data_IF_542134673974
#
_entry.id   IF_542134673974
#
_cell.length_a   1.000
_cell.length_b   1.000
_cell.length_c   1.000
_cell.angle_alpha   90.00
_cell.angle_beta   90.00
_cell.angle_gamma   90.00
#
_symmetry.space_group_name_H-M   'P 1'
#
loop_
_entity.id
_entity.type
_entity.pdbx_description
1 polymer ?
#
# COMPACT_ATOMS: atom_id res chain seq x y z
N UNK A 1 -15.48 56.92 57.88
CA UNK A 1 -15.58 56.59 59.42
C UNK A 1 -14.15 55.65 59.14
N UNK A 2 -13.03 56.03 59.98
CA UNK A 2 -11.56 54.64 59.55
C UNK A 2 -11.20 54.09 59.04
N UNK A 3 -10.59 54.00 58.28
CA UNK A 3 -8.94 54.71 58.67
C UNK A 3 -8.01 53.78 58.75
N UNK A 4 -6.73 53.74 58.25
CA UNK A 4 -5.40 53.14 58.21
C UNK A 4 -4.24 53.47 57.33
N UNK A 5 -3.60 54.19 56.95
CA UNK A 5 -2.21 54.48 57.38
C UNK A 5 -1.54 53.61 55.69
N UNK A 6 -0.57 54.38 55.67
CA UNK A 6 1.01 54.11 55.01
C UNK A 6 1.71 53.10 55.51
N UNK A 7 2.73 51.69 54.93
CA UNK A 7 3.91 52.15 55.54
C UNK A 7 4.53 51.51 53.63
N UNK A 8 5.58 52.37 53.22
CA UNK A 8 6.69 51.59 52.63
C UNK A 8 7.81 51.23 53.00
N UNK A 9 7.93 49.77 52.62
CA UNK A 9 8.77 48.97 52.95
C UNK A 9 9.88 48.43 52.12
N UNK A 10 10.78 48.82 51.68
CA UNK A 10 12.16 48.08 50.94
C UNK A 10 12.08 47.08 50.79
N UNK A 11 12.02 45.89 49.92
CA UNK A 11 11.88 44.26 49.89
C UNK A 11 13.78 44.92 49.25
N UNK A 12 14.44 43.72 50.23
CA UNK A 12 15.60 43.52 49.90
C UNK A 12 15.66 42.74 48.13
N UNK A 13 16.33 42.79 47.65
CA UNK A 13 17.04 41.89 46.39
C UNK A 13 17.72 40.41 46.82
N UNK A 14 16.74 39.47 47.06
CA UNK A 14 17.34 38.36 47.42
C UNK A 14 17.82 37.76 45.95
N UNK A 15 18.64 37.93 45.07
CA UNK A 15 19.32 37.16 44.25
C UNK A 15 19.74 36.01 44.41
N UNK A 16 18.86 35.16 44.10
CA UNK A 16 18.56 33.43 43.74
C UNK A 16 19.09 33.38 42.48
N UNK A 17 20.05 33.07 42.22
CA UNK A 17 20.73 32.95 40.95
C UNK A 17 19.33 31.17 41.28
N UNK A 18 18.53 31.11 39.73
CA UNK A 18 18.21 30.24 39.63
C UNK A 18 19.20 28.69 39.56
N UNK A 19 19.05 27.47 39.78
CA UNK A 19 19.40 25.95 40.24
C UNK A 19 19.24 25.59 38.49
N UNK A 20 20.36 25.37 38.13
CA UNK A 20 20.00 24.61 36.77
C UNK A 20 19.07 23.43 37.24
N UNK A 21 17.47 24.14 36.15
CA UNK A 21 16.63 23.07 36.34
C UNK A 21 17.37 21.70 34.80
N UNK A 22 17.47 20.80 35.19
CA UNK A 22 17.99 19.77 34.26
C UNK A 22 16.51 19.26 33.39
N UNK A 23 16.45 20.40 32.49
CA UNK A 23 15.81 19.90 31.63
C UNK A 23 16.15 18.08 30.79
N UNK A 24 14.99 17.52 31.27
CA UNK A 24 14.66 16.28 30.79
C UNK A 24 15.07 16.61 29.14
N UNK A 25 15.94 15.50 28.72
CA UNK A 25 16.51 15.51 27.81
C UNK A 25 15.57 15.08 27.15
N UNK A 26 15.08 15.95 25.62
CA UNK A 26 14.01 15.45 24.25
C UNK A 26 14.36 14.36 23.73
N UNK A 27 12.62 13.44 23.56
CA UNK A 27 13.09 12.46 23.01
C UNK A 27 12.96 12.31 21.53
N UNK A 28 14.40 12.06 20.69
CA UNK A 28 14.25 12.31 18.82
C UNK A 28 14.23 11.22 18.42
N UNK A 29 13.75 10.44 17.80
CA UNK A 29 13.74 10.00 16.47
C UNK A 29 14.84 9.77 15.75
N UNK A 30 16.11 8.74 15.34
CA UNK A 30 16.96 8.82 14.64
C UNK A 30 16.98 9.50 13.26
N UNK A 31 15.67 9.30 12.87
CA UNK A 31 15.13 10.50 11.65
C UNK A 31 15.49 11.91 11.76
N UNK A 32 14.82 12.03 13.09
CA UNK A 32 15.42 13.50 13.65
C UNK A 32 16.28 14.30 13.92
N UNK A 33 17.21 12.93 14.51
CA UNK A 33 18.13 13.63 15.01
C UNK A 33 19.02 14.05 13.95
N UNK A 34 19.16 13.01 12.93
CA UNK A 34 19.74 13.22 11.30
C UNK A 34 19.68 14.15 10.53
N UNK A 35 18.32 14.42 10.71
CA UNK A 35 17.63 16.00 9.95
C UNK A 35 17.88 17.88 11.00
N UNK A 36 18.67 17.45 11.89
CA UNK A 36 18.97 18.09 12.66
C UNK A 36 20.04 19.41 11.38
N UNK A 37 19.42 20.81 10.95
CA UNK A 37 20.90 21.43 10.12
C UNK A 37 21.11 22.45 11.07
N UNK A 38 21.59 22.49 12.18
CA UNK A 38 22.85 23.14 12.90
C UNK A 38 22.64 22.30 14.49
N UNK A 39 23.19 22.08 14.53
CA UNK A 39 23.57 20.77 15.80
C UNK A 39 24.89 21.80 16.78
N UNK A 40 23.57 22.00 17.60
CA UNK A 40 24.10 23.60 18.76
C UNK A 40 24.20 22.96 20.26
N UNK A 41 24.83 21.18 20.08
CA UNK A 41 25.46 20.38 21.59
C UNK A 41 23.71 20.46 21.99
N UNK A 42 22.72 20.47 21.43
CA UNK A 42 21.29 19.98 22.18
C UNK A 42 21.11 18.62 23.27
N UNK A 43 21.28 18.53 24.40
CA UNK A 43 20.71 17.42 25.08
C UNK A 43 19.81 16.46 24.89
N UNK A 44 19.84 15.45 24.30
CA UNK A 44 19.32 14.72 23.38
C UNK A 44 18.72 13.22 24.12
N UNK A 45 17.64 12.70 23.74
CA UNK A 45 17.40 11.38 24.36
C UNK A 45 17.03 10.43 22.76
N UNK A 46 18.12 9.53 22.39
CA UNK A 46 17.96 8.55 21.35
C UNK A 46 17.42 7.14 21.79
N UNK A 47 16.31 6.15 21.29
CA UNK A 47 16.18 4.60 21.95
C UNK A 47 16.48 4.07 20.66
N UNK A 48 16.68 2.80 20.44
CA UNK A 48 16.99 2.03 18.92
C UNK A 48 17.55 1.12 19.39
N UNK A 49 17.98 0.25 18.07
CA UNK A 49 18.83 -1.06 18.17
C UNK A 49 20.71 -0.89 17.78
N UNK A 50 21.93 -1.17 18.04
CA UNK A 50 22.55 -1.34 18.05
C UNK A 50 22.96 -1.62 16.96
N UNK A 51 23.26 -1.22 15.47
CA UNK A 51 23.57 -1.66 14.48
C UNK A 51 25.39 -2.20 14.19
N UNK A 52 25.92 -1.76 14.96
CA UNK A 52 27.18 -1.78 14.70
C UNK A 52 28.14 -0.78 16.06
N UNK A 53 29.49 -2.12 16.72
CA UNK A 53 30.20 -1.84 17.57
C UNK A 53 31.49 -1.63 16.97
N UNK A 54 32.40 -0.47 17.35
CA UNK A 54 33.71 -0.83 17.30
C UNK A 54 34.12 0.62 18.26
N UNK A 55 35.10 -0.35 19.00
CA UNK A 55 36.11 0.24 19.62
C UNK A 55 37.29 0.40 19.36
N UNK A 56 37.91 1.53 19.34
CA UNK A 56 39.45 2.47 19.44
C UNK A 56 40.20 3.02 20.20
N UNK A 57 41.02 2.37 21.23
CA UNK A 57 41.84 3.45 21.42
C UNK A 57 40.78 3.87 23.12
N UNK A 58 40.54 5.16 23.63
CA UNK A 58 39.79 5.67 23.96
C UNK A 58 38.43 5.68 23.82
N UNK A 59 37.79 5.90 22.46
CA UNK A 59 36.54 5.97 21.99
C UNK A 59 35.97 5.00 21.95
N UNK A 60 34.41 4.81 22.00
CA UNK A 60 33.45 3.36 21.44
C UNK A 60 32.75 4.20 20.27
N UNK A 61 32.63 3.87 19.58
CA UNK A 61 31.58 3.98 18.69
C UNK A 61 30.40 2.97 18.39
N UNK A 62 28.96 3.77 18.64
CA UNK A 62 27.86 2.74 18.45
C UNK A 62 27.38 3.54 17.29
N UNK A 63 26.53 2.53 16.39
CA UNK A 63 25.73 3.24 15.36
C UNK A 63 24.35 2.10 15.84
N UNK A 64 22.90 3.57 16.22
CA UNK A 64 21.81 3.21 16.69
C UNK A 64 20.62 3.39 15.87
N UNK A 65 20.15 2.77 15.36
CA UNK A 65 18.58 2.71 14.43
C UNK A 65 17.35 2.46 15.32
N UNK A 66 16.36 3.05 14.86
CA UNK A 66 15.69 2.92 15.40
C UNK A 66 14.17 2.78 14.50
N UNK A 67 14.47 2.36 13.09
CA UNK A 67 13.42 1.99 11.92
C UNK A 67 13.21 3.40 11.36
N UNK A 68 13.35 4.38 11.69
CA UNK A 68 12.90 5.62 11.26
C UNK A 68 13.75 6.38 10.17
N UNK A 69 14.87 5.62 9.73
CA UNK A 69 15.46 6.06 8.77
C UNK A 69 16.55 4.86 8.42
N UNK A 70 16.80 4.79 7.04
CA UNK A 70 17.66 3.94 6.59
C UNK A 70 19.35 4.11 7.45
N UNK A 71 19.79 5.33 7.47
CA UNK A 71 20.83 5.22 8.20
C UNK A 71 20.95 5.06 9.53
N UNK A 72 21.82 4.88 10.43
CA UNK A 72 22.14 4.81 11.95
C UNK A 72 22.61 6.22 12.27
N UNK A 73 22.11 6.52 13.58
CA UNK A 73 23.05 7.79 14.17
C UNK A 73 24.18 6.92 14.29
N UNK A 74 24.96 7.86 14.56
CA UNK A 74 26.57 7.70 14.97
C UNK A 74 26.45 8.06 16.71
N UNK A 75 27.07 7.22 17.75
CA UNK A 75 27.03 7.71 18.91
C UNK A 75 28.95 7.51 19.11
N UNK A 76 29.26 8.51 19.80
CA UNK A 76 30.50 8.66 20.35
C UNK A 76 30.28 8.20 21.66
N UNK A 77 31.32 7.39 22.42
CA UNK A 77 31.34 7.55 23.92
C UNK A 77 32.35 7.73 24.16
N UNK A 78 32.99 7.65 25.60
CA UNK A 78 34.33 7.11 26.02
C UNK A 78 33.73 5.71 26.31
N UNK A 79 35.28 4.58 26.27
CA UNK A 79 35.63 3.27 25.98
C UNK A 79 35.26 2.67 27.43
N UNK A 80 35.31 3.46 28.72
CA UNK A 80 34.70 3.25 29.75
C UNK A 80 33.36 2.46 30.14
N UNK A 81 31.82 2.89 28.68
CA UNK A 81 31.14 2.27 28.97
C UNK A 81 31.03 0.86 27.88
N UNK A 82 32.06 0.61 27.24
CA UNK A 82 32.71 -0.48 26.52
C UNK A 82 31.80 -2.00 27.60
N UNK A 83 30.59 -2.36 27.22
CA UNK A 83 30.22 -3.66 28.04
C UNK A 83 29.90 -4.99 26.89
N UNK A 84 29.75 -6.27 27.73
CA UNK A 84 29.40 -7.17 27.07
C UNK A 84 27.80 -7.05 26.77
N UNK A 85 27.39 -6.41 27.27
CA UNK A 85 25.94 -6.52 27.04
C UNK A 85 25.42 -5.63 25.46
N UNK A 86 26.13 -4.68 25.42
CA UNK A 86 26.48 -3.53 24.04
C UNK A 86 26.62 -4.80 23.13
N UNK A 87 25.68 -5.84 22.60
CA UNK A 87 26.29 -6.48 21.53
C UNK A 87 24.84 -5.45 19.60
N UNK A 88 25.86 -6.22 18.95
CA UNK A 88 24.89 -6.30 17.98
C UNK A 88 23.20 -7.01 18.33
N UNK A 89 22.08 -5.56 17.90
CA UNK A 89 20.53 -6.34 18.12
C UNK A 89 20.21 -6.11 19.24
N UNK A 90 21.13 -5.41 20.18
CA UNK A 90 20.73 -4.51 21.77
C UNK A 90 19.85 -4.01 21.61
N UNK A 91 18.84 -3.44 22.74
CA UNK A 91 18.06 -1.85 22.25
C UNK A 91 18.95 -1.83 23.47
N UNK A 92 18.96 -0.16 23.25
CA UNK A 92 19.91 1.10 23.67
C UNK A 92 18.83 2.19 23.83
N UNK A 93 19.23 2.56 25.05
CA UNK A 93 18.43 4.17 25.66
C UNK A 93 20.12 5.28 25.48
N UNK A 94 20.17 6.09 24.84
CA UNK A 94 21.34 6.98 24.81
C UNK A 94 21.34 8.36 25.03
N UNK A 95 21.57 9.07 25.83
CA UNK A 95 21.27 10.35 26.11
C UNK A 95 22.74 10.93 26.50
N UNK A 96 22.55 12.73 25.41
CA UNK A 96 23.88 12.92 25.05
C UNK A 96 23.62 14.33 24.51
N UNK A 97 24.50 14.88 24.26
CA UNK A 97 24.56 15.99 23.05
C UNK A 97 25.07 15.72 21.65
N UNK A 98 24.07 16.54 20.99
CA UNK A 98 23.84 16.34 19.26
C UNK A 98 24.82 17.54 18.58
N UNK A 99 26.19 17.14 18.41
CA UNK A 99 26.91 17.88 17.75
C UNK A 99 27.14 17.28 16.31
N UNK A 100 27.67 18.61 15.45
CA UNK A 100 28.51 18.11 14.38
C UNK A 100 29.58 17.65 14.24
N UNK A 101 29.43 16.01 13.55
CA UNK A 101 30.61 15.59 12.99
C UNK A 101 32.01 15.88 12.54
N UNK A 102 33.03 15.33 12.99
CA UNK A 102 34.17 16.35 12.78
C UNK A 102 34.30 15.36 10.92
N UNK A 103 33.58 13.82 10.50
CA UNK A 103 33.74 12.94 9.60
C UNK A 103 32.35 13.71 8.37
N UNK A 104 33.52 13.61 7.14
CA UNK A 104 32.48 13.49 6.06
C UNK A 104 31.67 12.99 5.80
N UNK A 105 31.40 11.54 6.29
CA UNK A 105 30.10 11.12 5.76
C UNK A 105 28.71 11.20 6.46
N UNK A 106 29.06 12.09 8.01
CA UNK A 106 27.73 12.22 8.47
C UNK A 106 27.50 13.78 9.10
N UNK A 107 26.65 14.00 9.09
CA UNK A 107 26.73 15.61 9.37
C UNK A 107 26.78 15.99 10.99
N UNK A 108 26.35 14.62 11.60
CA UNK A 108 26.00 15.03 13.12
C UNK A 108 26.46 13.95 13.80
N UNK A 109 26.69 13.76 15.07
CA UNK A 109 26.88 12.38 15.87
C UNK A 109 26.15 12.70 17.27
N UNK A 110 26.35 11.99 18.15
CA UNK A 110 25.41 12.27 19.60
C UNK A 110 26.97 11.61 20.58
N UNK A 111 27.40 12.46 20.98
CA UNK A 111 28.08 12.49 22.39
C UNK A 111 27.59 11.81 23.35
N UNK A 112 27.89 10.70 23.59
CA UNK A 112 26.99 9.66 24.70
C UNK A 112 27.79 10.36 26.28
N UNK A 113 26.65 10.88 27.10
CA UNK A 113 26.59 11.16 28.59
C UNK A 113 25.94 9.88 29.52
N UNK A 114 25.51 9.11 29.20
CA UNK A 114 24.77 8.20 29.50
C UNK A 114 24.83 7.06 28.38
N UNK A 115 24.74 5.67 28.90
CA UNK A 115 24.14 4.73 28.01
C UNK A 115 23.47 3.34 28.68
N UNK A 116 22.59 3.07 28.41
CA UNK A 116 21.43 2.27 29.03
C UNK A 116 21.05 0.85 28.16
N UNK A 117 21.66 -0.19 28.98
CA UNK A 117 20.87 -1.41 28.06
C UNK A 117 19.75 -1.66 28.02
N UNK A 118 18.66 -1.24 27.60
CA UNK A 118 16.90 -1.51 28.04
C UNK A 118 16.83 -3.49 27.66
N UNK A 119 17.19 -3.98 26.62
CA UNK A 119 17.13 -5.38 26.20
C UNK A 119 18.52 -5.94 25.58
N UNK A 120 19.02 -7.06 26.00
CA UNK A 120 20.45 -7.28 25.72
C UNK A 120 20.01 -8.61 24.33
N UNK A 121 20.84 -8.68 23.30
CA UNK A 121 20.83 -9.42 22.85
C UNK A 121 22.31 -10.34 22.32
N UNK A 122 21.82 -11.58 22.48
CA UNK A 122 22.64 -12.74 22.01
C UNK A 122 23.05 -12.83 20.83
N UNK A 123 24.21 -11.94 20.31
CA UNK A 123 24.78 -11.90 18.61
C UNK A 123 24.59 -13.14 18.08
N UNK A 124 25.48 -14.01 18.86
CA UNK A 124 25.61 -15.34 18.14
C UNK A 124 24.58 -16.37 18.12
N UNK A 125 23.19 -16.44 18.99
CA UNK A 125 21.95 -16.82 18.38
C UNK A 125 21.25 -16.22 17.80
N UNK A 126 22.04 -15.04 17.63
CA UNK A 126 20.61 -14.05 16.48
C UNK A 126 21.23 -14.18 15.25
N UNK A 127 19.51 -14.90 14.68
CA UNK A 127 19.66 -15.42 13.32
C UNK A 127 20.30 -13.89 12.03
N UNK A 128 20.36 -13.22 11.96
CA UNK A 128 20.74 -12.23 11.12
C UNK A 128 21.70 -11.66 11.27
N UNK A 129 23.19 -12.42 11.18
CA UNK A 129 24.07 -11.87 11.29
C UNK A 129 24.27 -10.48 10.58
N UNK A 130 25.16 -9.34 11.02
CA UNK A 130 25.11 -8.41 10.45
C UNK A 130 26.39 -7.82 9.64
N UNK A 131 27.30 -8.97 9.80
CA UNK A 131 28.64 -9.16 8.79
C UNK A 131 28.62 -9.76 7.32
N UNK A 132 27.33 -10.59 7.10
CA UNK A 132 26.58 -11.61 6.10
C UNK A 132 25.80 -11.00 5.62
N UNK A 133 25.47 -11.35 4.32
CA UNK A 133 24.01 -10.83 3.19
C UNK A 133 23.53 -11.82 3.32
N UNK A 134 22.28 -11.82 3.69
CA UNK A 134 21.17 -13.12 3.86
C UNK A 134 20.20 -13.33 2.55
N UNK A 135 20.02 -14.00 2.04
CA UNK A 135 19.76 -13.76 0.59
C UNK A 135 17.84 -13.76 0.96
N UNK A 136 17.04 -13.12 0.13
CA UNK A 136 15.62 -12.91 0.94
C UNK A 136 14.92 -14.04 1.24
N UNK A 137 15.04 -15.15 -0.01
CA UNK A 137 14.60 -16.80 0.73
C UNK A 137 14.97 -16.93 2.03
N UNK A 138 15.99 -16.51 3.00
CA UNK A 138 16.36 -16.67 4.00
C UNK A 138 15.83 -15.85 5.38
N UNK A 139 15.75 -14.57 4.50
CA UNK A 139 14.91 -13.82 5.77
C UNK A 139 13.49 -14.11 5.60
N UNK A 140 12.47 -14.88 4.70
CA UNK A 140 10.76 -15.29 4.41
C UNK A 140 10.98 -15.95 5.83
N UNK A 141 12.23 -17.05 6.78
CA UNK A 141 11.94 -17.73 7.61
C UNK A 141 12.10 -17.16 8.85
N UNK A 142 12.02 -15.68 9.03
CA UNK A 142 11.94 -14.99 10.36
C UNK A 142 11.39 -13.60 9.83
N UNK A 143 9.81 -14.11 9.92
CA UNK A 143 9.07 -13.22 9.46
C UNK A 143 8.68 -11.83 10.46
N UNK A 144 9.33 -12.28 12.29
CA UNK A 144 9.52 -11.01 13.36
C UNK A 144 10.79 -10.45 13.15
N UNK A 145 11.51 -10.65 12.25
CA UNK A 145 13.19 -10.31 12.65
C UNK A 145 13.51 -9.76 11.27
N UNK A 146 13.56 -10.22 10.20
CA UNK A 146 13.42 -9.80 8.53
C UNK A 146 13.55 -7.81 8.35
N UNK A 147 12.32 -7.59 9.14
CA UNK A 147 12.27 -6.16 8.88
C UNK A 147 13.77 -4.92 9.57
N UNK A 148 13.61 -5.85 10.69
CA UNK A 148 15.87 -5.35 10.64
C UNK A 148 16.41 -4.81 9.74
N UNK A 149 16.52 -5.46 9.12
CA UNK A 149 17.62 -5.68 8.16
C UNK A 149 17.39 -4.04 6.64
N UNK A 150 18.66 -3.61 6.15
CA UNK A 150 18.50 -2.37 5.91
C UNK A 150 17.53 -2.71 4.46
N UNK A 151 17.10 -3.57 3.83
CA UNK A 151 16.63 -3.96 2.87
C UNK A 151 15.37 -3.99 2.33
N UNK A 152 14.51 -4.87 3.72
CA UNK A 152 13.23 -5.39 4.42
C UNK A 152 12.70 -4.02 5.05
N UNK A 153 13.32 -3.11 6.01
CA UNK A 153 13.24 -1.70 6.58
C UNK A 153 12.97 -0.97 5.33
N UNK A 154 13.94 -0.70 4.57
CA UNK A 154 13.44 0.20 3.47
C UNK A 154 12.11 0.08 2.93
N UNK A 155 12.05 -1.58 2.09
CA UNK A 155 10.56 -1.43 1.61
C UNK A 155 9.68 -1.24 2.48
N UNK A 156 9.58 -1.51 3.87
CA UNK A 156 8.21 -1.31 4.18
C UNK A 156 8.05 -0.03 4.71
N UNK A 157 9.05 1.06 4.32
CA UNK A 157 9.22 2.98 4.64
C UNK A 157 8.61 2.92 3.19
N UNK A 158 9.11 2.66 2.53
CA UNK A 158 8.72 2.94 0.99
C UNK A 158 7.12 2.69 1.06
N UNK A 159 7.17 0.86 1.28
CA UNK A 159 5.37 1.37 1.42
C UNK A 159 4.42 1.85 2.20
N UNK A 160 4.92 2.69 3.59
CA UNK A 160 4.40 3.22 4.13
C UNK A 160 4.17 4.99 3.34
N UNK A 161 4.74 5.19 2.82
CA UNK A 161 4.76 6.57 2.06
C UNK A 161 4.27 6.11 1.05
N UNK A 162 3.94 5.15 0.01
CA UNK A 162 3.50 5.40 -0.93
C UNK A 162 1.75 4.95 -0.55
N UNK A 163 1.87 4.38 0.49
CA UNK A 163 -0.18 4.44 1.17
C UNK A 163 -0.07 5.43 2.03
N UNK A 164 0.52 6.33 2.18
CA UNK A 164 0.06 8.06 2.63
C UNK A 164 0.50 8.60 1.42
N UNK A 165 0.76 8.55 0.39
CA UNK A 165 0.77 9.11 -0.85
C UNK A 165 -0.56 8.77 -1.17
N UNK A 166 -1.18 7.67 -1.88
CA UNK A 166 -2.47 6.93 -2.15
C UNK A 166 -3.18 7.64 -1.76
N UNK A 167 -3.67 7.80 -0.39
CA UNK A 167 -4.87 8.24 0.81
C UNK A 167 -4.48 9.80 1.05
N UNK A 168 -3.12 10.85 0.04
CA UNK A 168 -3.54 12.13 -0.21
C UNK A 168 -3.56 12.75 -1.19
N UNK A 169 -3.72 11.21 -2.19
CA UNK A 169 -4.02 11.14 -3.86
C UNK A 169 -5.51 11.95 -3.66
N UNK A 170 -6.49 10.90 -3.40
CA UNK A 170 -7.52 10.52 -3.03
C UNK A 170 -8.39 11.66 -2.53
N UNK A 171 -7.84 11.97 -1.61
CA UNK A 171 -8.44 12.92 -0.58
C UNK A 171 -8.87 14.41 -1.04
N UNK A 172 -7.50 14.57 -1.71
CA UNK A 172 -7.02 15.95 -2.26
C UNK A 172 -7.94 16.32 -3.57
N UNK A 173 -8.09 15.29 -4.56
CA UNK A 173 -8.97 14.53 -5.31
C UNK A 173 -10.14 14.72 -4.74
N UNK A 174 -11.13 15.21 -3.89
CA UNK A 174 -12.29 15.06 -3.29
C UNK A 174 -12.72 13.54 -3.05
N UNK A 175 -11.94 12.50 -2.76
CA UNK A 175 -12.80 11.16 -2.84
C UNK A 175 -13.17 11.15 -1.15
N UNK A 176 -14.36 10.70 -1.39
CA UNK A 176 -14.34 9.82 0.11
C UNK A 176 -14.48 8.67 0.25
N UNK A 177 -13.29 8.29 1.51
CA UNK A 177 -13.28 6.82 1.92
C UNK A 177 -14.06 6.00 2.17
N UNK A 178 -14.11 4.62 2.35
CA UNK A 178 -15.23 3.61 2.21
C UNK A 178 -14.55 2.95 2.65
N UNK A 179 -14.95 2.39 3.99
CA UNK A 179 -14.74 0.80 4.40
C UNK A 179 -15.74 -0.58 3.68
N UNK A 180 -15.17 -0.97 3.03
CA UNK A 180 -16.07 -1.78 2.25
C UNK A 180 -16.31 -2.97 3.01
N UNK A 181 -16.99 -4.11 3.08
CA UNK A 181 -17.35 -4.88 4.30
C UNK A 181 -15.83 -6.28 3.46
N UNK A 182 -15.31 -6.75 4.38
CA UNK A 182 -14.36 -7.84 3.93
C UNK A 182 -15.55 -9.25 3.94
N UNK A 183 -15.70 -9.91 5.15
CA UNK A 183 -17.06 -10.71 5.22
C UNK A 183 -17.87 -10.32 4.24
N UNK A 184 -18.29 -10.97 2.98
CA UNK A 184 -19.77 -10.61 2.28
C UNK A 184 -20.26 -12.02 1.66
N UNK A 185 -21.35 -12.47 1.22
CA UNK A 185 -21.52 -13.28 0.82
C UNK A 185 -22.00 -13.09 -0.77
N UNK A 186 -21.41 -12.18 -1.02
CA UNK A 186 -21.26 -11.94 -2.58
C UNK A 186 -19.74 -12.41 -3.31
N UNK A 187 -19.69 -13.09 -4.43
CA UNK A 187 -18.26 -13.53 -5.19
C UNK A 187 -17.90 -12.35 -5.82
N UNK A 188 -18.39 -11.34 -6.27
CA UNK A 188 -18.32 -9.68 -7.15
C UNK A 188 -17.93 -10.17 -8.78
N UNK A 189 -17.19 -11.25 -8.69
CA UNK A 189 -16.82 -11.48 -10.19
C UNK A 189 -17.03 -12.93 -10.88
N UNK A 190 -17.64 -13.78 -9.74
CA UNK A 190 -18.77 -14.63 -9.87
C UNK A 190 -17.90 -15.76 -10.63
N UNK A 191 -16.37 -16.25 -10.42
CA UNK A 191 -15.57 -16.58 -11.23
C UNK A 191 -14.64 -17.20 -10.57
N UNK A 192 -14.28 -16.41 -9.47
CA UNK A 192 -13.22 -17.39 -8.44
C UNK A 192 -13.49 -18.16 -7.79
N UNK A 193 -12.31 -18.74 -7.05
CA UNK A 193 -12.40 -19.72 -5.78
C UNK A 193 -11.95 -18.87 -4.83
N UNK A 194 -13.18 -18.73 -4.01
CA UNK A 194 -13.42 -18.48 -2.81
C UNK A 194 -12.93 -19.14 -1.49
N UNK A 195 -12.44 -18.24 -0.11
CA UNK A 195 -12.55 -18.66 0.94
C UNK A 195 -13.14 -18.68 1.72
N UNK A 196 -13.97 -19.26 1.83
CA UNK A 196 -15.10 -19.84 3.04
C UNK A 196 -14.87 -19.57 4.38
N UNK A 197 -15.74 -18.77 5.01
CA UNK A 197 -16.03 -18.39 6.45
C UNK A 197 -16.85 -18.98 7.45
N UNK A 198 -16.50 -20.41 8.30
CA UNK A 198 -17.59 -20.38 8.94
C UNK A 198 -17.14 -20.32 10.61
N UNK A 199 -17.75 -20.43 11.73
CA UNK A 199 -17.41 -20.94 13.46
C UNK A 199 -16.68 -21.81 13.37
N UNK A 200 -15.57 -22.06 13.97
CA UNK A 200 -15.00 -22.75 14.74
C UNK A 200 -15.65 -24.50 15.76
N UNK A 201 -17.16 -23.67 16.29
CA UNK A 201 -17.86 -24.14 17.49
C UNK A 201 -17.74 -25.87 16.42
N UNK A 202 -17.56 -26.56 17.56
CA UNK A 202 -17.52 -27.98 17.57
C UNK A 202 -19.04 -28.66 17.45
N UNK A 203 -20.12 -28.04 18.32
CA UNK A 203 -21.39 -28.03 18.04
C UNK A 203 -21.81 -27.91 16.57
N UNK A 204 -21.69 -28.22 15.89
CA UNK A 204 -22.33 -28.18 14.59
C UNK A 204 -24.10 -28.09 14.41
N UNK A 205 -24.60 -27.52 15.18
CA UNK A 205 -26.28 -27.21 14.67
C UNK A 205 -26.22 -27.79 13.11
N UNK A 206 -26.56 -28.81 12.47
CA UNK A 206 -26.60 -29.44 11.40
C UNK A 206 -26.92 -28.32 10.17
N UNK A 207 -28.13 -27.71 10.01
CA UNK A 207 -28.14 -26.50 9.01
C UNK A 207 -27.92 -25.01 8.89
N UNK A 208 -27.59 -24.33 9.77
CA UNK A 208 -27.15 -22.58 10.00
C UNK A 208 -25.67 -22.15 10.25
N UNK A 209 -25.66 -21.74 8.50
CA UNK A 209 -24.33 -20.67 8.63
C UNK A 209 -24.22 -19.99 9.81
N UNK A 210 -23.39 -19.36 10.05
CA UNK A 210 -23.28 -18.03 11.36
C UNK A 210 -24.05 -16.91 10.47
N UNK A 211 -23.98 -16.54 9.54
CA UNK A 211 -24.60 -15.56 8.45
C UNK A 211 -26.29 -15.96 8.05
N UNK A 212 -26.70 -17.09 8.80
CA UNK A 212 -27.34 -17.84 8.04
C UNK A 212 -27.87 -18.35 5.80
N UNK A 213 -26.47 -17.89 5.68
CA UNK A 213 -26.18 -17.83 3.85
C UNK A 213 -25.00 -17.97 4.33
N UNK A 214 -24.19 -18.57 2.90
CA UNK A 214 -22.65 -18.92 3.30
C UNK A 214 -21.95 -17.63 2.85
N UNK A 215 -21.10 -17.36 3.59
CA UNK A 215 -20.41 -16.27 3.40
C UNK A 215 -18.64 -16.46 3.08
N UNK A 216 -18.09 -15.72 2.36
CA UNK A 216 -16.66 -15.85 1.98
C UNK A 216 -16.10 -14.47 1.94
N UNK A 217 -14.44 -14.40 1.88
CA UNK A 217 -13.03 -13.37 2.32
C UNK A 217 -13.89 -12.64 0.60
N UNK A 218 -14.02 -12.01 0.85
CA UNK A 218 -14.16 -10.40 -0.41
C UNK A 218 -12.92 -10.58 -1.54
N UNK A 219 -13.16 -10.96 -2.73
CA UNK A 219 -12.19 -10.68 -4.01
C UNK A 219 -11.82 -9.30 -4.52
N UNK A 220 -13.15 -8.58 -3.66
CA UNK A 220 -13.03 -6.62 -4.45
C UNK A 220 -14.12 -6.45 -3.43
N UNK A 221 -14.01 -4.85 -3.41
CA UNK A 221 -15.13 -4.34 -2.90
C UNK A 221 -16.25 -3.75 -3.85
N UNK A 222 -15.53 -3.86 -4.57
CA UNK A 222 -16.21 -2.95 -5.94
C UNK A 222 -17.98 -2.66 -5.76
N UNK A 223 -18.79 -3.78 -5.74
CA UNK A 223 -19.72 -3.98 -5.79
C UNK A 223 -20.44 -2.95 -4.67
N UNK A 224 -20.03 -2.76 -3.54
CA UNK A 224 -20.25 -1.92 -2.44
C UNK A 224 -20.11 -0.55 -2.68
N UNK A 225 -18.97 -0.51 -3.48
CA UNK A 225 -18.30 1.06 -3.92
C UNK A 225 -19.26 1.70 -5.01
N UNK A 226 -19.51 1.03 -5.60
CA UNK A 226 -21.19 1.24 -6.95
C UNK A 226 -22.07 1.58 -6.34
N UNK A 227 -22.33 0.93 -5.50
CA UNK A 227 -23.78 1.44 -4.33
C UNK A 227 -23.76 2.93 -3.91
N UNK A 228 -22.27 3.06 -3.35
CA UNK A 228 -21.91 4.52 -2.32
C UNK A 228 -21.34 5.49 -3.54
N UNK A 229 -21.03 5.57 -4.47
CA UNK A 229 -20.80 6.11 -5.00
C UNK A 229 -22.38 6.86 -5.82
N UNK A 230 -23.30 6.16 -5.87
CA UNK A 230 -25.01 6.81 -5.69
C UNK A 230 -25.35 7.72 -4.71
N UNK A 231 -24.80 7.99 -3.66
CA UNK A 231 -24.61 9.06 -2.82
C UNK A 231 -23.23 9.84 -2.89
N UNK A 232 -22.32 9.67 -3.13
CA UNK A 232 -21.06 10.16 -2.96
C UNK A 232 -20.26 10.01 -4.43
N UNK A 233 -20.22 11.36 -5.23
CA UNK A 233 -19.85 10.84 -6.49
C UNK A 233 -18.17 10.30 -6.88
N UNK A 234 -17.32 10.54 -5.67
CA UNK A 234 -15.96 9.91 -5.91
C UNK A 234 -15.38 9.09 -4.69
N UNK A 235 -15.81 8.02 -4.71
CA UNK A 235 -15.39 7.10 -3.76
C UNK A 235 -14.14 5.68 -3.74
N UNK A 236 -13.63 5.78 -2.88
CA UNK A 236 -12.54 4.56 -2.77
C UNK A 236 -11.98 3.88 -1.45
N UNK A 237 -11.66 3.14 -1.63
CA UNK A 237 -11.72 1.84 -0.82
C UNK A 237 -10.09 1.44 -0.37
N UNK A 238 -9.37 1.26 0.34
CA UNK A 238 -8.31 0.59 0.62
C UNK A 238 -8.12 -0.65 1.76
N UNK A 239 -8.43 -1.94 1.14
CA UNK A 239 -8.56 -3.04 1.89
C UNK A 239 -7.90 -3.96 1.69
N UNK A 240 -8.13 -5.16 2.58
CA UNK A 240 -7.42 -6.42 2.14
C UNK A 240 -8.18 -7.34 1.23
N UNK A 241 -8.01 -8.15 0.19
CA UNK A 241 -8.68 -9.06 -0.68
C UNK A 241 -7.84 -10.35 -0.43
N UNK A 242 -8.74 -11.02 -0.80
CA UNK A 242 -8.64 -12.55 -0.92
C UNK A 242 -8.53 -13.10 -1.84
N UNK A 243 -8.04 -14.05 -3.10
CA UNK A 243 -8.05 -15.15 -3.64
C UNK A 243 -7.80 -16.34 -3.53
N UNK A 244 -7.91 -17.46 -3.41
CA UNK A 244 -7.95 -18.62 -3.00
C UNK A 244 -7.58 -19.78 -4.20
N UNK A 245 -7.52 -19.62 -5.44
CA UNK A 245 -6.95 -19.90 -6.47
C UNK A 245 -5.18 -20.32 -5.80
N UNK A 246 -5.21 -21.93 -6.36
CA UNK A 246 -3.79 -22.43 -5.78
C UNK A 246 -2.86 -22.73 -6.69
N UNK A 247 -2.42 -20.59 -7.01
CA UNK A 247 -1.30 -20.24 -7.63
C UNK A 247 -0.14 -20.03 -7.22
N UNK A 248 1.18 -21.19 -7.43
CA UNK A 248 1.92 -20.73 -6.57
C UNK A 248 3.59 -20.16 -7.81
N UNK A 249 2.93 -18.99 -8.27
CA UNK A 249 3.64 -18.40 -8.94
C UNK A 249 4.46 -17.31 -8.03
N UNK A 250 5.73 -15.88 -8.63
CA UNK A 250 6.23 -15.69 -7.63
C UNK A 250 5.40 -14.08 -7.61
N UNK A 251 4.35 -14.09 -7.62
CA UNK A 251 3.38 -12.67 -7.83
C UNK A 251 2.38 -13.26 -7.46
N UNK A 252 1.67 -14.25 -7.25
CA UNK A 252 0.57 -14.53 -6.30
C UNK A 252 0.51 -14.46 -5.00
N UNK A 253 -0.82 -13.77 -4.46
CA UNK A 253 -0.47 -13.81 -2.90
C UNK A 253 -1.70 -14.04 -2.37
N UNK A 254 -2.46 -14.96 -1.80
CA UNK A 254 -3.90 -15.36 -1.46
C UNK A 254 -4.61 -14.45 -0.47
N UNK A 255 -3.46 -13.32 0.31
CA UNK A 255 -4.01 -12.00 0.86
C UNK A 255 -3.13 -11.30 0.30
N UNK A 256 -3.86 -9.78 -0.11
CA UNK A 256 -3.35 -8.71 -0.79
C UNK A 256 -3.84 -7.56 -0.12
N UNK A 257 -3.64 -6.44 -0.52
CA UNK A 257 -4.08 -5.29 -0.65
C UNK A 257 -4.53 -4.43 -1.95
N UNK A 258 -5.77 -4.25 -1.96
CA UNK A 258 -6.54 -3.33 -3.48
C UNK A 258 -6.71 -2.03 -2.55
N UNK A 259 -6.35 -1.08 -4.13
CA UNK A 259 -6.73 0.21 -4.07
C UNK A 259 -8.11 0.28 -4.95
N UNK A 260 -9.21 0.28 -4.49
CA UNK A 260 -10.07 0.34 -5.87
C UNK A 260 -11.01 1.96 -4.98
N UNK A 261 -11.50 2.45 -6.20
CA UNK A 261 -11.85 3.92 -6.54
C UNK A 261 -13.31 3.56 -7.55
N UNK A 262 -14.44 4.35 -6.95
CA UNK A 262 -15.92 4.04 -7.86
C UNK A 262 -16.06 5.92 -8.37
N UNK A 263 -16.12 6.58 -9.44
CA UNK A 263 -16.46 7.16 -9.85
C UNK A 263 -17.78 7.37 -10.81
N UNK A 264 -19.00 8.54 -10.37
CA UNK A 264 -19.82 8.76 -11.16
C UNK A 264 -20.06 9.78 -12.29
N UNK A 265 -20.67 9.53 -13.16
CA UNK A 265 -21.09 10.29 -14.06
C UNK A 265 -19.48 10.57 -14.93
N UNK A 266 -18.82 9.67 -15.02
CA UNK A 266 -18.11 9.21 -15.91
C UNK A 266 -18.50 9.35 -17.31
N UNK A 267 -18.13 9.57 -18.68
CA UNK A 267 -18.82 9.09 -19.72
C UNK A 267 -17.89 8.75 -21.26
N UNK A 268 -16.42 8.60 -20.29
CA UNK A 268 -15.75 7.45 -21.38
C UNK A 268 -14.28 7.22 -20.59
N UNK A 269 -13.88 5.73 -21.29
CA UNK A 269 -12.30 5.66 -20.88
C UNK A 269 -11.51 6.67 -20.70
N UNK A 270 -11.37 7.47 -21.79
CA UNK A 270 -10.38 8.78 -21.09
C UNK A 270 -10.26 9.15 -19.72
N UNK A 271 -11.36 9.74 -19.33
CA UNK A 271 -11.85 10.16 -17.94
C UNK A 271 -10.99 9.11 -17.07
N UNK A 272 -11.33 7.65 -16.92
CA UNK A 272 -10.42 6.63 -15.89
C UNK A 272 -9.31 6.57 -16.22
N UNK A 273 -8.17 6.34 -17.31
CA UNK A 273 -7.07 6.73 -18.11
C UNK A 273 -6.59 8.05 -17.20
N UNK A 274 -6.97 8.71 -16.97
CA UNK A 274 -6.20 10.32 -16.43
C UNK A 274 -6.03 9.80 -14.92
N UNK A 275 -7.16 9.51 -14.23
CA UNK A 275 -7.12 9.40 -13.03
C UNK A 275 -6.16 8.07 -12.84
N UNK A 276 -6.03 7.04 -13.37
CA UNK A 276 -5.04 6.46 -13.49
C UNK A 276 -3.56 6.40 -13.40
N UNK A 277 -3.39 7.18 -14.34
CA UNK A 277 -2.02 7.94 -14.26
C UNK A 277 -1.64 8.85 -13.63
N UNK A 278 -2.63 9.25 -13.05
CA UNK A 278 -2.77 10.77 -12.16
C UNK A 278 -2.06 10.07 -10.84
N UNK A 279 -2.63 9.04 -10.23
CA UNK A 279 -2.72 8.18 -9.08
C UNK A 279 -0.70 7.49 -9.09
N UNK A 280 -0.43 6.76 -10.32
CA UNK A 280 0.57 6.26 -10.45
C UNK A 280 1.83 7.16 -10.48
N UNK A 281 1.57 8.60 -11.38
CA UNK A 281 2.57 9.75 -11.05
C UNK A 281 3.02 10.12 -9.65
N UNK A 282 1.61 10.95 -9.19
CA UNK A 282 1.66 11.36 -8.39
C UNK A 282 2.18 10.81 -6.85
N UNK A 283 1.71 9.23 -6.74
CA UNK A 283 1.91 8.49 -5.73
C UNK A 283 3.51 7.87 -6.07
N UNK A 284 4.23 7.64 -7.22
CA UNK A 284 5.90 7.33 -7.33
C UNK A 284 6.72 8.40 -7.39
N UNK A 285 6.21 10.02 -7.80
CA UNK A 285 7.12 11.34 -7.58
C UNK A 285 6.87 11.52 -5.65
N UNK A 286 5.89 11.29 -5.23
CA UNK A 286 6.06 11.28 -3.41
C UNK A 286 6.99 10.31 -3.20
N UNK A 287 6.79 9.29 -3.35
CA UNK A 287 7.56 8.23 -2.95
C UNK A 287 9.13 8.40 -3.31
N UNK A 288 9.70 9.44 -4.62
CA UNK A 288 10.63 9.41 -4.71
C UNK A 288 11.05 10.83 -4.15
N UNK A 289 10.22 11.40 -3.44
CA UNK A 289 10.93 12.46 -2.88
C UNK A 289 10.99 12.66 -1.49
N UNK A 290 10.20 11.81 -0.94
CA UNK A 290 10.33 11.72 0.52
C UNK A 290 11.09 10.58 1.15
N UNK A 291 10.77 9.54 0.13
CA UNK A 291 12.23 8.52 0.74
C UNK A 291 13.34 7.97 -0.39
N UNK A 292 14.39 9.11 -0.67
CA UNK A 292 15.19 9.36 -1.71
C UNK A 292 16.06 8.21 -1.30
N UNK A 293 16.59 8.03 -0.31
CA UNK A 293 17.69 7.29 0.61
C UNK A 293 16.94 5.50 0.11
N UNK A 294 16.17 5.41 0.91
CA UNK A 294 15.06 3.99 0.78
C UNK A 294 15.12 3.21 -0.66
N UNK A 295 14.72 4.49 -1.59
CA UNK A 295 14.68 4.06 -2.79
C UNK A 295 15.78 3.87 -3.58
N UNK A 296 16.75 4.96 -3.91
CA UNK A 296 18.40 4.00 -3.67
C UNK A 296 18.83 2.99 -3.29
N UNK A 297 18.85 1.98 -2.17
CA UNK A 297 18.67 1.06 -1.99
C UNK A 297 18.08 -0.07 -2.63
N UNK A 298 16.97 0.23 -2.81
CA UNK A 298 16.09 -0.71 -3.37
C UNK A 298 16.67 -1.07 -4.74
N UNK A 299 17.06 0.24 -5.66
CA UNK A 299 17.74 0.40 -6.99
C UNK A 299 19.03 -0.21 -6.99
N UNK A 300 19.68 0.00 -5.73
CA UNK A 300 21.06 -0.80 -5.97
C UNK A 300 21.39 -2.53 -5.52
N UNK A 301 19.94 -2.98 -4.70
CA UNK A 301 20.30 -4.28 -4.09
C UNK A 301 18.68 -5.13 -4.64
N UNK A 302 18.12 -4.38 -5.05
CA UNK A 302 16.56 -5.06 -5.36
C UNK A 302 16.29 -5.24 -6.64
N UNK A 303 16.58 -4.03 -7.40
CA UNK A 303 16.38 -4.16 -8.77
C UNK A 303 17.18 -2.96 -9.53
N UNK A 304 18.16 -3.48 -9.79
CA UNK A 304 19.42 -2.53 -10.64
C UNK A 304 18.76 -2.00 -12.30
N UNK A 305 19.24 -1.13 -12.35
CA UNK A 305 18.41 -0.38 -13.60
C UNK A 305 17.10 0.26 -13.61
N UNK A 306 16.06 -0.03 -12.44
CA UNK A 306 15.13 0.13 -12.04
C UNK A 306 15.06 1.72 -12.06
N UNK A 307 15.84 2.49 -12.08
CA UNK A 307 15.88 4.02 -11.51
C UNK A 307 15.52 4.53 -12.75
N UNK A 308 16.36 4.18 -14.22
CA UNK A 308 16.34 5.03 -15.37
C UNK A 308 14.87 4.50 -16.01
N UNK A 309 14.44 3.20 -15.81
CA UNK A 309 13.13 2.99 -16.19
C UNK A 309 11.73 3.58 -15.45
N UNK A 310 12.11 3.95 -14.06
CA UNK A 310 10.68 4.46 -13.37
C UNK A 310 10.92 5.93 -13.55
N UNK A 311 12.12 6.69 -13.82
CA UNK A 311 12.21 8.26 -14.45
C UNK A 311 11.38 8.58 -16.12
N UNK A 312 12.11 7.20 -17.01
CA UNK A 312 11.77 6.82 -18.09
C UNK A 312 9.91 6.96 -18.23
N UNK A 313 9.62 6.28 -17.41
CA UNK A 313 8.08 6.15 -17.37
C UNK A 313 6.98 7.06 -16.98
N UNK A 314 7.54 7.96 -15.65
CA UNK A 314 7.59 9.31 -15.09
C UNK A 314 7.11 10.38 -16.28
N UNK A 315 8.40 10.56 -17.31
CA UNK A 315 8.52 11.68 -17.92
C UNK A 315 7.61 11.58 -19.66
N UNK A 316 7.24 10.46 -19.56
CA UNK A 316 6.65 10.39 -21.08
C UNK A 316 4.68 10.06 -20.70
N UNK A 317 4.00 10.40 -21.75
CA UNK A 317 2.47 10.42 -21.58
C UNK A 317 2.78 8.64 -21.92
N UNK A 318 1.79 8.05 -21.24
CA UNK A 318 0.71 6.80 -21.63
C UNK A 318 0.43 6.38 -22.67
N UNK A 319 0.57 5.61 -23.52
CA UNK A 319 0.45 5.16 -24.57
C UNK A 319 -1.34 4.04 -24.95
N UNK A 320 -2.08 4.38 -25.34
CA UNK A 320 -3.18 3.76 -25.69
C UNK A 320 -3.58 3.34 -26.58
N UNK A 321 -3.75 1.75 -26.97
CA UNK A 321 -3.99 0.79 -27.81
C UNK A 321 -5.54 -0.07 -27.58
N UNK A 322 -6.28 -0.72 -28.67
CA UNK A 322 -6.96 -1.17 -28.42
C UNK A 322 -6.39 -2.79 -28.26
N UNK A 323 -7.57 -3.68 -27.74
CA UNK A 323 -6.95 -4.82 -27.59
C UNK A 323 -6.36 -5.63 -29.03
N UNK A 324 -7.91 -5.41 -29.91
CA UNK A 324 -7.64 -6.05 -31.28
C UNK A 324 -6.56 -5.47 -31.90
N UNK A 325 -5.85 -4.34 -31.65
CA UNK A 325 -4.52 -3.58 -32.30
C UNK A 325 -3.06 -4.41 -31.42
N UNK A 326 -3.37 -4.84 -29.69
CA UNK A 326 -2.38 -5.52 -29.23
C UNK A 326 -2.78 -7.06 -29.95
N UNK A 327 -3.49 -7.94 -29.92
CA UNK A 327 -3.44 -8.73 -30.60
C UNK A 327 -2.82 -8.95 -32.08
N UNK A 328 -2.89 -7.62 -32.90
CA UNK A 328 -2.36 -7.67 -34.12
C UNK A 328 -0.65 -7.64 -33.67
N UNK A 329 -0.85 -6.21 -33.06
CA UNK A 329 0.74 -6.70 -32.82
C UNK A 329 1.54 -7.57 -32.16
N UNK A 330 0.78 -8.68 -31.46
CA UNK A 330 1.27 -10.24 -30.74
C UNK A 330 1.50 -10.57 -32.04
N UNK A 331 0.60 -10.85 -33.27
CA UNK A 331 0.77 -11.84 -33.92
C UNK A 331 1.59 -11.48 -34.87
N UNK A 332 1.70 -10.01 -35.33
CA UNK A 332 3.44 -9.48 -35.99
C UNK A 332 4.61 -9.57 -35.55
N UNK A 333 4.81 -10.48 -33.99
CA UNK A 333 6.17 -10.50 -33.65
C UNK A 333 6.78 -11.58 -34.33
N UNK A 334 8.04 -11.53 -34.12
CA UNK A 334 8.99 -12.51 -34.51
C UNK A 334 9.20 -13.77 -33.34
N UNK A 335 8.70 -13.38 -32.01
CA UNK A 335 9.16 -14.24 -31.43
C UNK A 335 7.73 -15.19 -30.97
N UNK A 336 8.17 -16.35 -30.59
CA UNK A 336 7.71 -17.78 -30.46
C UNK A 336 6.70 -17.11 -28.82
N UNK A 337 5.54 -17.47 -29.03
CA UNK A 337 4.69 -16.95 -27.53
C UNK A 337 4.34 -18.61 -26.97
N UNK A 338 4.68 -18.98 -25.72
CA UNK A 338 4.30 -20.11 -24.88
C UNK A 338 2.95 -20.24 -25.43
N UNK A 339 2.02 -19.43 -24.97
CA UNK A 339 0.06 -19.40 -25.33
C UNK A 339 0.30 -17.82 -27.09
N UNK A 340 -0.46 -18.73 -28.13
CA UNK A 340 -0.73 -18.41 -29.01
C UNK A 340 -1.48 -16.71 -28.91
N UNK A 341 -1.42 -15.47 -29.06
CA UNK A 341 -2.03 -14.48 -29.26
C UNK A 341 -3.43 -14.79 -30.38
N UNK A 342 -4.71 -14.71 -29.94
CA UNK A 342 -5.54 -14.55 -30.54
C UNK A 342 -6.53 -13.83 -29.81
N UNK A 343 -7.53 -13.23 -30.70
CA UNK A 343 -8.46 -12.47 -30.41
C UNK A 343 -9.67 -13.43 -29.62
N UNK A 344 -10.30 -12.73 -28.82
CA UNK A 344 -11.15 -13.74 -27.74
C UNK A 344 -10.50 -14.24 -26.55
N UNK A 345 -8.81 -14.36 -26.87
CA UNK A 345 -8.18 -15.33 -25.61
C UNK A 345 -7.29 -14.03 -25.07
N UNK A 346 -7.47 -14.58 -23.85
CA UNK A 346 -6.83 -13.09 -22.56
C UNK A 346 -4.98 -13.61 -22.52
N UNK A 347 -4.54 -11.70 -22.63
CA UNK A 347 -3.26 -11.61 -22.44
C UNK A 347 -2.80 -12.25 -21.04
N UNK A 348 -1.82 -13.18 -21.83
CA UNK A 348 -0.58 -13.65 -20.27
C UNK A 348 -0.01 -13.00 -20.51
N UNK A 349 1.46 -12.99 -19.27
CA UNK A 349 2.57 -12.00 -18.83
C UNK A 349 2.97 -11.96 -19.69
N UNK A 350 3.52 -12.94 -20.69
CA UNK A 350 4.67 -12.41 -21.76
C UNK A 350 4.05 -11.84 -22.70
N UNK A 351 2.79 -12.21 -23.05
CA UNK A 351 2.27 -10.83 -24.01
C UNK A 351 2.19 -9.78 -23.79
N UNK A 352 1.69 -8.82 -22.27
CA UNK A 352 1.58 -7.60 -22.17
C UNK A 352 3.11 -7.28 -21.93
N UNK A 353 4.30 -8.22 -21.24
CA UNK A 353 6.01 -7.45 -22.00
C UNK A 353 5.83 -7.43 -22.86
N UNK A 354 5.35 -7.89 -23.62
CA UNK A 354 6.03 -7.84 -25.20
C UNK A 354 5.03 -6.29 -25.30
N UNK A 355 4.29 -6.36 -25.33
CA UNK A 355 3.57 -5.02 -25.72
C UNK A 355 4.30 -3.59 -25.21
N UNK A 356 4.67 -3.77 -23.91
CA UNK A 356 5.20 -2.41 -23.28
C UNK A 356 6.68 -2.71 -23.56
N UNK A 357 7.04 -3.63 -24.06
CA UNK A 357 8.46 -3.72 -24.78
C UNK A 357 8.67 -2.88 -26.29
N UNK A 358 7.34 -3.34 -27.13
CA UNK A 358 7.11 -2.79 -28.51
C UNK A 358 7.02 -1.63 -28.30
N UNK A 359 5.88 -1.27 -27.28
CA UNK A 359 5.47 0.20 -27.31
C UNK A 359 6.63 1.16 -26.62
N UNK A 360 8.38 0.77 -26.29
CA UNK A 360 8.90 1.82 -26.13
C UNK A 360 9.52 1.85 -24.74
N UNK A 361 8.66 0.72 -23.71
CA UNK A 361 9.08 0.68 -22.71
C UNK A 361 8.70 1.56 -21.18
N UNK A 362 7.58 2.02 -22.31
CA UNK A 362 6.65 2.93 -21.10
C UNK A 362 5.21 2.49 -20.53
N UNK A 363 4.49 3.04 -20.01
CA UNK A 363 3.09 2.20 -19.45
C UNK A 363 2.33 2.51 -20.63
N UNK A 364 1.59 1.24 -20.97
CA UNK A 364 0.82 1.12 -21.70
C UNK A 364 -0.70 1.24 -21.61
N UNK A 365 -1.88 1.92 -21.83
CA UNK A 365 -3.56 1.21 -21.46
C UNK A 365 -3.47 0.44 -22.72
N UNK A 366 -4.39 -1.02 -21.90
CA UNK A 366 -5.23 -1.35 -23.29
C UNK A 366 -6.27 -1.48 -22.95
N UNK A 367 -7.11 -1.10 -24.38
CA UNK A 367 -8.88 -0.60 -23.97
C UNK A 367 -9.69 -1.84 -24.58
N UNK A 368 -10.82 -1.89 -24.96
CA UNK A 368 -12.13 -2.39 -25.34
C UNK A 368 -11.53 -4.01 -25.28
N UNK A 369 -11.65 -5.25 -24.38
CA UNK A 369 -11.67 -5.70 -24.28
C UNK A 369 -12.51 -6.45 -24.91
N UNK A 370 -12.75 -7.97 -24.95
CA UNK A 370 -13.70 -8.82 -25.76
C UNK A 370 -14.71 -9.20 -24.30
N UNK A 371 -16.04 -9.17 -24.87
CA UNK A 371 -17.37 -9.07 -23.79
C UNK A 371 -17.39 -10.18 -22.92
N UNK A 372 -16.90 -11.20 -23.69
CA UNK A 372 -16.83 -12.81 -22.95
C UNK A 372 -15.89 -13.00 -22.25
N UNK A 373 -14.53 -12.21 -22.10
CA UNK A 373 -13.01 -12.37 -20.88
C UNK A 373 -13.82 -11.96 -19.97
N UNK A 374 -14.24 -10.26 -19.76
CA UNK A 374 -14.59 -10.26 -18.97
C UNK A 374 -15.71 -9.94 -18.03
N UNK A 375 -16.19 -9.60 -16.52
CA UNK A 375 -16.83 -9.71 -16.03
C UNK A 375 -18.70 -8.95 -16.20
N UNK A 376 -19.60 -9.45 -15.62
CA UNK A 376 -20.71 -9.14 -16.65
C UNK A 376 -21.19 -7.64 -15.67
N UNK A 377 -20.59 -6.62 -15.25
CA UNK A 377 -21.13 -5.35 -14.80
C UNK A 377 -20.04 -4.30 -15.69
N UNK A 378 -19.15 -4.96 -16.61
CA UNK A 378 -18.32 -4.05 -17.48
C UNK A 378 -19.27 -3.54 -18.70
N UNK A 379 -19.42 -2.42 -19.09
CA UNK A 379 -19.82 -1.32 -20.16
C UNK A 379 -20.36 -2.62 -21.89
N UNK A 380 -21.34 -3.05 -22.23
CA UNK A 380 -21.13 -2.88 -23.57
C UNK A 380 -20.89 -1.75 -24.58
N UNK A 381 -19.85 -2.16 -25.68
CA UNK A 381 -19.48 -0.83 -26.31
C UNK A 381 -20.26 -1.21 -27.23
N UNK A 382 -21.17 -2.06 -28.05
CA UNK A 382 -21.95 -2.32 -28.94
C UNK A 382 -21.30 -2.07 -30.34
N UNK A 383 -20.04 -2.42 -30.41
CA UNK A 383 -19.52 -1.84 -31.40
C UNK A 383 -19.09 -3.19 -32.75
N UNK A 384 -19.72 -3.80 -33.09
CA UNK A 384 -20.48 -4.90 -33.21
C UNK A 384 -20.55 -6.46 -33.40
N UNK A 385 -20.79 -7.23 -34.58
CA UNK A 385 -21.15 -8.80 -33.92
C UNK A 385 -20.14 -9.67 -32.89
N UNK A 386 -18.80 -8.47 -32.95
CA UNK A 386 -18.03 -9.44 -32.19
C UNK A 386 -17.55 -7.94 -30.52
N UNK A 387 -18.04 -7.86 -29.64
CA UNK A 387 -18.86 -7.03 -28.78
C UNK A 387 -17.57 -7.45 -28.04
N UNK A 388 -16.82 -6.01 -28.14
CA UNK A 388 -15.96 -5.59 -26.62
C UNK A 388 -16.57 -4.66 -25.42
N UNK A 389 -16.24 -4.64 -24.53
CA UNK A 389 -16.49 -3.88 -23.10
C UNK A 389 -15.93 -2.60 -22.71
N UNK A 390 -16.14 -1.59 -22.49
CA UNK A 390 -14.95 -0.39 -22.36
C UNK A 390 -14.47 -0.56 -20.55
N UNK A 391 -13.02 -1.45 -21.28
CA UNK A 391 -12.31 -1.61 -20.03
C UNK A 391 -11.01 -1.38 -20.11
N UNK A 392 -10.53 -1.31 -19.30
CA UNK A 392 -9.05 -1.03 -19.38
C UNK A 392 -8.21 -1.65 -18.59
N UNK A 393 -6.66 -2.01 -18.94
CA UNK A 393 -5.94 -2.67 -18.31
C UNK A 393 -4.55 -1.58 -18.50
N UNK A 394 -3.80 -1.17 -17.17
CA UNK A 394 -2.50 -0.02 -17.69
C UNK A 394 -1.42 -1.56 -17.33
N UNK A 395 -0.72 -1.50 -18.48
CA UNK A 395 0.19 -2.86 -18.35
C UNK A 395 1.69 -1.46 -18.18
N UNK A 396 2.44 -2.14 -17.07
CA UNK A 396 3.63 -1.42 -16.52
C UNK A 396 5.35 -1.81 -16.66
N UNK A 397 6.39 -1.19 -17.27
CA UNK A 397 7.27 -2.10 -17.56
C UNK A 397 7.62 -3.15 -16.15
N UNK A 398 7.93 -4.53 -16.97
CA UNK A 398 8.58 -5.57 -15.66
C UNK A 398 7.18 -6.40 -14.65
N UNK A 399 6.35 -5.12 -14.59
CA UNK A 399 5.35 -5.66 -13.39
C UNK A 399 4.48 -6.81 -14.69
N UNK A 400 3.95 -5.65 -15.54
CA UNK A 400 2.61 -6.08 -16.75
C UNK A 400 1.30 -5.79 -16.12
N UNK A 401 0.25 -6.09 -15.79
CA UNK A 401 -0.74 -5.11 -15.51
C UNK A 401 -0.85 -4.81 -14.10
N UNK A 402 -0.91 -3.38 -13.99
CA UNK A 402 -0.82 -2.62 -12.45
C UNK A 402 -2.20 -2.04 -12.09
N UNK A 403 -3.14 -2.21 -13.02
CA UNK A 403 -4.24 -1.45 -12.43
C UNK A 403 -5.02 -1.85 -13.88
N UNK A 404 -6.23 -2.22 -13.01
CA UNK A 404 -7.65 -2.50 -14.07
C UNK A 404 -8.51 -1.65 -13.94
N UNK A 405 -9.36 -1.35 -15.15
CA UNK A 405 -10.93 -0.54 -14.71
C UNK A 405 -12.02 -1.35 -15.56
N UNK A 406 -13.16 -0.24 -15.60
CA UNK A 406 -13.89 -0.27 -16.95
C UNK A 406 -14.96 0.86 -16.49
N UNK A 407 -15.89 1.35 -17.57
CA UNK A 407 -17.06 1.79 -17.47
C UNK A 407 -18.06 0.73 -16.65
N UNK A 408 -18.97 0.81 -15.89
CA UNK A 408 -20.20 0.46 -15.30
C UNK A 408 -21.24 -0.44 -16.54
N UNK A 409 -22.38 -1.61 -16.61
CA UNK A 409 -23.04 -1.30 -17.21
C UNK A 409 -23.80 -0.82 -16.39
N UNK A 410 -24.43 0.47 -16.75
CA UNK A 410 -25.71 1.06 -15.80
C UNK A 410 -27.03 0.46 -16.04
N UNK A 411 -27.26 0.53 -17.70
CA UNK A 411 -28.32 -0.59 -18.43
C UNK A 411 -28.98 -2.07 -18.16
N UNK A 412 -29.88 -1.49 -17.20
CA UNK A 412 -30.37 -2.70 -16.49
C UNK A 412 -30.95 -3.69 -17.39
N UNK A 413 -31.30 -3.57 -18.98
CA UNK A 413 -31.84 -4.81 -19.40
C UNK A 413 -30.07 -5.43 -19.62
N UNK A 414 -28.87 -4.42 -20.17
CA UNK A 414 -28.02 -5.65 -20.85
C UNK A 414 -27.12 -5.84 -19.17
N UNK A 415 -27.13 -5.69 -18.07
CA UNK A 415 -26.81 -6.57 -16.90
C UNK A 415 -27.85 -7.77 -16.93
N UNK A 416 -29.53 -7.30 -17.13
CA UNK A 416 -30.09 -8.61 -16.56
C UNK A 416 -29.75 -9.77 -17.43
N UNK A 417 -29.27 -9.90 -19.11
CA UNK A 417 -29.50 -10.29 -19.99
C UNK A 417 -27.63 -11.08 -19.90
N UNK A 418 -26.56 -10.03 -19.13
CA UNK A 418 -25.26 -11.02 -19.08
C UNK A 418 -25.22 -11.96 -18.03
N UNK A 419 -26.01 -11.27 -16.85
CA UNK A 419 -26.37 -12.00 -15.64
C UNK A 419 -26.76 -13.31 -16.18
N UNK A 420 -27.93 -13.38 -16.87
CA UNK A 420 -28.61 -14.82 -17.56
C UNK A 420 -27.84 -15.42 -18.73
N UNK A 421 -26.86 -14.69 -19.26
CA UNK A 421 -25.76 -15.31 -20.11
C UNK A 421 -25.17 -16.71 -19.61
N UNK A 422 -24.25 -15.82 -18.30
CA UNK A 422 -23.06 -16.41 -17.08
C UNK A 422 -23.86 -17.22 -16.11
N UNK A 423 -25.07 -17.49 -16.02
CA UNK A 423 -25.92 -18.52 -15.06
C UNK A 423 -25.72 -17.11 -13.78
N UNK A 424 -25.22 -16.25 -13.94
CA UNK A 424 -25.23 -15.71 -12.64
C UNK A 424 -26.81 -15.11 -11.79
N UNK A 425 -27.75 -15.27 -12.49
CA UNK A 425 -29.02 -14.77 -12.07
C UNK A 425 -29.71 -15.05 -10.64
N UNK A 426 -29.37 -16.27 -9.89
CA UNK A 426 -29.68 -16.71 -9.04
C UNK A 426 -28.66 -16.27 -7.93
N UNK A 427 -27.28 -16.05 -8.39
CA UNK A 427 -26.89 -15.60 -6.91
C UNK A 427 -26.75 -13.92 -7.22
N UNK A 428 -27.32 -13.82 -7.89
CA UNK A 428 -27.43 -12.15 -7.77
C UNK A 428 -29.25 -11.47 -8.11
N UNK A 429 -29.78 -12.57 -7.75
CA UNK A 429 -31.32 -12.18 -7.24
C UNK A 429 -31.15 -12.03 -6.18
N UNK A 430 -31.41 -11.45 -5.28
CA UNK A 430 -31.54 -11.02 -4.32
C UNK A 430 -32.72 -11.86 -3.58
N UNK A 431 -32.96 -12.92 -2.80
CA UNK A 431 -33.75 -13.77 -2.62
C UNK A 431 -35.10 -13.22 -1.59
N UNK A 432 -36.00 -13.23 -2.53
CA UNK A 432 -37.31 -13.51 -1.78
C UNK A 432 -38.05 -14.37 -0.64
N UNK A 433 -36.60 -15.34 -0.14
CA UNK A 433 -37.17 -16.88 -0.13
C UNK A 433 -37.37 -17.00 1.60
N UNK A 434 -36.69 -16.32 2.55
CA UNK A 434 -36.98 -15.87 3.82
C UNK A 434 -38.17 -15.42 4.23
N UNK A 435 -38.79 -14.83 4.24
CA UNK A 435 -39.13 -13.88 4.22
C UNK A 435 -41.31 -14.17 3.77
N UNK A 436 -41.29 -14.98 2.86
CA UNK A 436 -42.86 -15.12 2.33
C UNK A 436 -43.27 -16.55 3.22
N UNK A 437 -43.51 -16.53 4.60
CA UNK A 437 -44.93 -17.31 4.94
C UNK A 437 -45.67 -16.11 5.63
N UNK A 438 -45.44 -15.09 5.59
CA UNK A 438 -46.26 -13.98 6.28
C UNK A 438 -46.33 -11.95 6.19
N UNK A 439 -46.92 -12.17 4.61
CA UNK A 439 -47.79 -11.05 4.45
C UNK A 439 -48.08 -10.65 3.14
N UNK A 440 -49.09 -10.68 2.52
CA UNK A 440 -50.16 -10.59 1.72
C UNK A 440 -49.81 -8.35 1.85
N UNK A 441 -48.43 -8.15 0.65
CA UNK A 441 -48.46 -7.14 -0.01
C UNK A 441 -47.64 -6.85 -1.19
N UNK A 442 -47.88 -6.16 -2.10
CA UNK A 442 -47.30 -5.95 -3.42
C UNK A 442 -45.95 -5.30 -3.16
N UNK A 443 -44.64 -5.43 -2.98
CA UNK A 443 -43.50 -5.06 -2.57
C UNK A 443 -42.03 -6.03 -3.24
N UNK A 444 -42.15 -6.27 -4.50
CA UNK A 444 -41.37 -7.34 -4.79
C UNK A 444 -39.84 -6.37 -5.63
N UNK A 445 -38.98 -6.56 -5.29
CA UNK A 445 -37.94 -5.89 -6.01
C UNK A 445 -36.64 -4.57 -5.72
N UNK A 446 -36.19 -4.39 -4.40
CA UNK A 446 -35.73 -2.91 -4.06
C UNK A 446 -34.25 -2.78 -4.30
N UNK A 447 -33.31 -4.06 -4.50
CA UNK A 447 -32.24 -3.35 -3.85
C UNK A 447 -31.27 -3.49 -5.68
N UNK A 448 -31.63 -4.30 -6.57
CA UNK A 448 -30.61 -3.89 -7.99
C UNK A 448 -31.75 -2.76 -8.34
N UNK A 449 -32.98 -2.84 -7.94
CA UNK A 449 -33.83 -1.98 -8.66
C UNK A 449 -33.54 -0.37 -8.69
N UNK A 450 -32.98 0.38 -7.44
CA UNK A 450 -32.13 1.20 -7.10
C UNK A 450 -31.17 1.55 -8.17
N UNK A 451 -30.20 0.63 -8.15
CA UNK A 451 -29.12 1.04 -8.89
C UNK A 451 -29.32 1.27 -10.47
N UNK A 452 -30.32 0.95 -10.94
CA UNK A 452 -30.65 0.80 -12.60
C UNK A 452 -31.74 2.20 -12.71
N UNK A 453 -32.00 3.31 -11.90
CA UNK A 453 -33.10 4.18 -12.48
C UNK A 453 -32.75 5.33 -12.10
N UNK A 454 -31.14 5.95 -12.13
CA UNK A 454 -30.58 6.80 -12.21
C UNK A 454 -29.43 7.19 -13.60
N UNK A 455 -29.34 8.08 -14.35
CA UNK A 455 -28.12 7.98 -15.40
C UNK A 455 -26.82 7.95 -15.12
N UNK A 456 -26.27 6.69 -14.19
CA UNK A 456 -24.98 7.17 -13.52
C UNK A 456 -24.29 5.81 -13.71
N UNK A 457 -23.24 6.48 -14.89
CA UNK A 457 -22.00 5.83 -15.67
C UNK A 457 -21.31 5.66 -14.11
N UNK A 458 -20.81 4.92 -13.36
CA UNK A 458 -20.24 4.23 -12.86
C UNK A 458 -18.51 3.56 -12.87
N UNK A 459 -17.42 3.59 -12.26
CA UNK A 459 -16.20 3.33 -13.35
C UNK A 459 -15.32 3.42 -12.25
N UNK A 460 -14.66 1.76 -11.70
CA UNK A 460 -13.75 1.34 -11.57
C UNK A 460 -12.39 1.63 -11.69
N UNK A 461 -11.28 2.16 -10.96
CA UNK A 461 -10.09 1.83 -10.66
C UNK A 461 -9.47 1.00 -9.89
N UNK A 462 -9.17 -0.62 -10.02
CA UNK A 462 -8.51 -0.85 -9.24
C UNK A 462 -6.78 -1.12 -9.50
N UNK A 463 -6.21 -1.05 -8.36
CA UNK A 463 -4.83 -1.22 -8.01
C UNK A 463 -4.46 -2.47 -7.15
N UNK A 464 -3.58 -3.58 -7.37
CA UNK A 464 -2.67 -4.06 -6.49
C UNK A 464 -1.62 -3.00 -6.21
N UNK A 465 -1.55 -3.40 -4.41
CA UNK A 465 -0.86 -2.59 -3.73
C UNK A 465 0.29 -3.16 -2.97
#
# INVERSE_FOLDING_TARGET
>A
MFGARCLLRAVRSCSSAPCPRHRPAARVSVRGALGVQSANGERVKVQGWIRSIRSQKEVLFLHVNDGSSLESLQVVADSSFDSRELAFGSSVEVQGQLVKSPSKKQNVELKAEKIEVVGNCDAKAFPVKYKERHPLEYLRQYPHLRCRTNVLGSVLRVRSEATAAIHSFFKDSGFVHIHTPVITSNDCEGAGELFQVEPSSKIKVPEENFFNIPVFLTVSGQLHLEVMSGAFTQVFTFGPTFRAENSQSRRHLAEFYMVEAEISFLESLQDLMQVMESLFKTTAMTVLSNCPKDVELCHKFIAPGQKDRLEHMLKNNFLVISYTEAVEILKQASQNFTFTPQWGADLHTEHEKYLVKHCGDIPVFVINYPLALKPFYMRDNEDGPQHTVAAVDLLVPGVGELFGGSLREERYHFLEQRLARLGLTEAYQCENQGALKNNNNNNKGKEWRGLSKGPDRNVLCEGCF
#
